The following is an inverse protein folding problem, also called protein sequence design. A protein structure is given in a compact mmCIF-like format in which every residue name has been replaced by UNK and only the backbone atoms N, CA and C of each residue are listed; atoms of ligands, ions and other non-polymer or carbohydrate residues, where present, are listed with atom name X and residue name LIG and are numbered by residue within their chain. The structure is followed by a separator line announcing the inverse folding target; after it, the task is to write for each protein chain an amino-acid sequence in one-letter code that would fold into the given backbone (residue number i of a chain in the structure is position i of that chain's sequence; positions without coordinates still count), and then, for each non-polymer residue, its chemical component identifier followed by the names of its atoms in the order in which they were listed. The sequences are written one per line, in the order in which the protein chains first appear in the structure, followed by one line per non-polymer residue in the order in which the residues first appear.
data_IF_338962782040
#
_entry.id   IF_338962782040
#
_cell.length_a   1.000
_cell.length_b   1.000
_cell.length_c   1.000
_cell.angle_alpha   90.00
_cell.angle_beta   90.00
_cell.angle_gamma   90.00
#
_symmetry.space_group_name_H-M   'P 1'
#
loop_
_entity.id
_entity.type
_entity.pdbx_description
1 polymer ?
#
# COMPACT_ATOMS: atom_id res chain seq x y z
N UNK A 1 13.12 -20.47 7.96
CA UNK A 1 11.94 -19.93 7.16
C UNK A 1 11.64 -18.80 7.29
N UNK A 2 11.96 -18.27 5.91
CA UNK A 2 11.54 -16.60 5.13
C UNK A 2 10.43 -16.36 4.97
N UNK A 3 10.09 -16.09 6.05
CA UNK A 3 8.44 -15.34 5.50
C UNK A 3 8.08 -14.46 6.30
N UNK A 4 8.29 -13.22 5.34
CA UNK A 4 7.45 -11.95 5.85
C UNK A 4 8.23 -10.92 6.19
N UNK A 5 8.95 -10.69 4.93
CA UNK A 5 8.99 -9.41 4.22
C UNK A 5 7.96 -9.67 3.15
N UNK A 6 6.84 -9.71 2.85
CA UNK A 6 5.89 -10.10 1.71
C UNK A 6 5.82 -9.44 0.58
N UNK A 7 6.64 -7.77 0.93
CA UNK A 7 6.59 -6.80 -0.68
C UNK A 7 8.21 -6.93 -1.12
N UNK A 8 9.29 -8.49 -0.75
CA UNK A 8 10.08 -8.36 -1.52
C UNK A 8 9.71 -8.87 -2.72
N UNK A 9 9.18 -8.18 -3.89
CA UNK A 9 8.93 -8.95 -5.59
C UNK A 9 10.30 -8.68 -5.84
N UNK A 10 10.89 -9.97 -5.70
CA UNK A 10 12.13 -10.26 -6.94
C UNK A 10 11.43 -10.11 -8.58
N UNK A 11 11.21 -9.12 -9.28
CA UNK A 11 10.79 -9.28 -10.74
C UNK A 11 12.17 -9.70 -11.49
N UNK A 12 11.92 -10.82 -12.40
CA UNK A 12 12.92 -10.66 -13.18
C UNK A 12 12.74 -9.20 -14.30
N UNK A 13 14.29 -9.05 -14.49
CA UNK A 13 14.30 -7.91 -15.53
C UNK A 13 13.49 -8.13 -16.87
N UNK A 14 12.30 -7.43 -17.15
CA UNK A 14 11.66 -7.66 -18.33
C UNK A 14 12.49 -6.07 -19.09
N UNK A 15 13.00 -6.24 -20.26
CA UNK A 15 13.07 -5.52 -21.10
C UNK A 15 12.42 -4.33 -21.50
N UNK A 16 12.60 -3.14 -21.46
CA UNK A 16 11.69 -1.94 -21.40
C UNK A 16 11.85 -1.67 -22.83
N UNK A 17 10.48 -1.64 -23.57
CA UNK A 17 9.74 -0.96 -24.30
C UNK A 17 10.43 0.36 -24.21
N UNK A 18 11.18 0.83 -25.01
CA UNK A 18 10.66 2.91 -24.60
C UNK A 18 10.04 2.97 -25.46
N UNK A 19 8.88 3.36 -24.92
CA UNK A 19 7.98 4.56 -25.21
C UNK A 19 8.46 5.64 -25.20
N UNK A 20 8.25 6.61 -26.03
CA UNK A 20 8.65 7.73 -25.57
C UNK A 20 7.39 8.98 -25.44
N UNK A 21 6.74 8.79 -24.24
CA UNK A 21 5.90 9.45 -23.87
C UNK A 21 5.54 9.65 -22.41
N UNK A 22 5.82 10.42 -21.66
CA UNK A 22 6.52 10.81 -20.28
C UNK A 22 4.94 10.17 -19.76
N UNK A 23 5.08 9.26 -18.90
CA UNK A 23 3.67 8.32 -18.34
C UNK A 23 2.49 9.37 -17.32
N UNK A 24 1.84 9.58 -18.41
CA UNK A 24 0.54 10.51 -17.72
C UNK A 24 0.11 9.20 -16.65
N UNK A 25 -0.02 10.12 -15.48
CA UNK A 25 -0.09 9.37 -14.42
C UNK A 25 -1.41 8.95 -14.28
N UNK A 26 -1.63 7.34 -14.25
CA UNK A 26 -2.61 6.39 -14.67
C UNK A 26 -4.16 6.67 -13.45
N UNK A 27 -3.61 7.26 -12.22
CA UNK A 27 -4.25 7.21 -10.96
C UNK A 27 -5.18 8.47 -10.78
N UNK A 28 -6.32 7.95 -10.34
CA UNK A 28 -7.15 9.10 -9.95
C UNK A 28 -7.17 9.25 -8.43
N UNK A 29 -6.31 9.95 -8.11
CA UNK A 29 -6.54 9.76 -6.29
C UNK A 29 -7.95 10.57 -5.80
N UNK A 30 -8.60 11.56 -6.87
CA UNK A 30 -9.74 12.21 -6.64
C UNK A 30 -11.12 10.96 -6.65
N UNK A 31 -10.80 10.08 -6.65
CA UNK A 31 -11.96 9.02 -6.44
C UNK A 31 -11.77 7.67 -5.51
N UNK A 32 -10.79 8.50 -4.63
CA UNK A 32 -10.58 7.77 -3.46
C UNK A 32 -11.83 8.81 -2.41
N UNK A 33 -12.97 7.87 -2.00
CA UNK A 33 -13.60 8.18 -0.54
C UNK A 33 -12.96 8.43 0.41
N UNK A 34 -13.09 9.55 1.16
CA UNK A 34 -13.34 9.40 2.71
C UNK A 34 -13.73 7.96 3.60
N UNK A 35 -12.78 7.17 3.72
CA UNK A 35 -13.81 5.68 4.27
C UNK A 35 -12.58 5.23 4.95
N UNK A 36 -13.82 4.60 6.00
CA UNK A 36 -12.85 3.58 6.92
C UNK A 36 -13.57 2.03 6.44
N UNK A 37 -12.54 1.46 6.06
CA UNK A 37 -12.83 -0.27 5.88
C UNK A 37 -12.02 -0.90 6.35
N UNK A 38 -12.75 -2.26 7.01
CA UNK A 38 -12.23 -3.20 7.87
C UNK A 38 -12.27 -4.71 6.86
N UNK A 39 -11.05 -5.45 6.74
CA UNK A 39 -11.04 -6.36 6.23
C UNK A 39 -10.52 -7.83 7.11
N UNK A 40 -10.84 -8.56 6.65
CA UNK A 40 -10.47 -10.05 7.46
C UNK A 40 -9.41 -10.37 6.61
N UNK A 41 -8.13 -11.34 7.64
CA UNK A 41 -7.09 -12.11 6.87
C UNK A 41 -6.89 -13.31 6.97
N UNK A 42 -6.90 -14.41 5.60
CA UNK A 42 -6.69 -15.61 5.64
C UNK A 42 -5.47 -16.27 5.17
N UNK A 43 -5.46 -17.04 6.04
CA UNK A 43 -3.86 -17.66 5.39
C UNK A 43 -4.06 -19.57 5.43
N UNK A 44 -3.98 -19.89 4.39
CA UNK A 44 -4.65 -21.15 3.57
C UNK A 44 -5.83 -21.46 3.88
N UNK A 45 -6.61 -20.43 3.88
CA UNK A 45 -8.41 -20.76 3.99
C UNK A 45 -8.85 -20.63 5.25
N UNK A 46 -7.66 -20.51 6.21
CA UNK A 46 -8.49 -20.20 7.73
C UNK A 46 -7.96 -18.26 7.80
N UNK A 47 -8.89 -17.96 8.93
CA UNK A 47 -8.75 -16.91 9.24
C UNK A 47 -7.97 -16.62 10.33
N UNK A 48 -7.10 -15.77 10.28
CA UNK A 48 -5.77 -15.12 10.89
C UNK A 48 -5.42 -14.01 10.96
N UNK A 49 -6.22 -13.19 10.91
CA UNK A 49 -6.28 -11.82 11.40
C UNK A 49 -7.37 -10.25 10.76
N UNK A 50 -7.01 -9.75 10.65
CA UNK A 50 -7.96 -8.09 10.42
C UNK A 50 -6.65 -6.89 10.24
N UNK A 51 -7.66 -6.29 9.31
CA UNK A 51 -6.97 -5.01 8.84
C UNK A 51 -7.99 -3.94 9.39
N UNK A 52 -7.55 -2.60 9.17
CA UNK A 52 -8.94 -1.45 9.50
C UNK A 52 -7.45 -0.21 7.99
N UNK A 53 -8.46 0.17 7.24
CA UNK A 53 -7.81 0.88 6.67
C UNK A 53 -8.83 2.29 6.52
N UNK A 54 -8.10 3.40 6.46
CA UNK A 54 -8.70 4.62 7.21
C UNK A 54 -8.34 5.50 5.65
N UNK A 55 -8.67 6.46 5.14
CA UNK A 55 -8.91 7.50 3.83
C UNK A 55 -9.45 8.44 4.61
N UNK A 56 -8.83 9.44 4.77
CA UNK A 56 -9.09 11.08 5.04
C UNK A 56 -8.49 12.08 4.06
N UNK A 57 -9.66 13.04 3.61
CA UNK A 57 -9.49 14.01 2.99
C UNK A 57 -8.60 15.09 3.50
N UNK A 58 -8.04 15.47 3.84
CA UNK A 58 -7.29 17.17 4.54
C UNK A 58 -7.06 18.58 3.84
N UNK A 59 -7.56 19.72 4.12
CA UNK A 59 -7.20 20.68 3.58
C UNK A 59 -5.76 20.82 3.89
N UNK A 60 -5.26 21.17 2.72
CA UNK A 60 -3.97 22.19 2.32
C UNK A 60 -3.37 23.12 1.49
N UNK A 61 -3.35 24.45 2.53
CA UNK A 61 -3.21 25.35 1.75
C UNK A 61 -4.29 25.84 0.52
N UNK A 62 -3.63 25.75 -0.95
CA UNK A 62 -4.14 25.43 -1.83
C UNK A 62 -5.09 24.25 -2.42
N UNK A 63 -4.76 23.02 -1.85
CA UNK A 63 -5.10 21.61 -2.11
C UNK A 63 -5.91 21.02 -1.42
N UNK A 64 -5.38 19.40 -1.70
CA UNK A 64 -5.91 18.69 -0.67
C UNK A 64 -4.91 17.39 -0.29
N UNK A 65 -4.51 17.00 1.00
CA UNK A 65 -4.12 15.28 1.10
C UNK A 65 -5.18 14.77 1.37
N UNK A 66 -4.82 12.98 0.44
CA UNK A 66 -5.45 12.27 1.07
C UNK A 66 -4.08 11.55 2.01
N UNK A 67 -4.59 11.41 2.92
CA UNK A 67 -4.60 10.58 4.26
C UNK A 67 -4.57 9.51 4.33
N UNK A 68 -3.72 8.43 3.86
CA UNK A 68 -4.10 6.93 4.13
C UNK A 68 -3.49 6.52 5.73
N UNK A 69 -4.31 5.63 6.59
CA UNK A 69 -3.83 5.43 7.59
C UNK A 69 -3.94 3.38 7.10
N UNK A 70 -3.18 2.77 8.26
CA UNK A 70 -3.40 1.06 8.21
C UNK A 70 -2.89 0.94 9.75
N UNK A 71 -3.83 -0.11 10.00
CA UNK A 71 -3.47 -0.86 11.22
C UNK A 71 -3.83 -2.28 10.66
N UNK A 72 -3.15 -3.30 11.27
CA UNK A 72 -3.19 -4.56 10.77
C UNK A 72 -2.97 -5.49 11.63
N UNK A 73 -3.34 -6.97 11.90
CA UNK A 73 -2.64 -7.79 12.79
C UNK A 73 -2.80 -9.30 12.04
N UNK A 74 -1.43 -9.87 12.25
CA UNK A 74 -1.84 -11.19 11.39
C UNK A 74 -0.94 -12.16 12.71
N UNK A 75 -1.36 -13.12 13.19
CA UNK A 75 -1.21 -13.88 13.80
C UNK A 75 -0.90 -14.87 13.41
N UNK A 76 0.35 -15.52 13.81
CA UNK A 76 1.32 -15.35 14.84
C UNK A 76 2.32 -14.47 14.61
N UNK A 77 2.24 -13.43 13.10
CA UNK A 77 3.21 -13.03 12.58
C UNK A 77 3.74 -11.48 12.83
N UNK A 78 2.70 -11.09 12.85
CA UNK A 78 2.97 -9.58 12.86
C UNK A 78 1.95 -8.75 13.11
N UNK A 79 2.35 -7.32 13.77
CA UNK A 79 1.14 -6.17 13.62
C UNK A 79 1.85 -5.02 13.28
N UNK A 80 0.66 -4.48 12.21
CA UNK A 80 1.73 -3.46 11.39
C UNK A 80 0.97 -2.05 11.69
N UNK A 81 1.24 -0.76 11.72
CA UNK A 81 0.83 0.20 11.62
C UNK A 81 1.36 1.40 10.35
N UNK A 82 0.61 1.51 9.83
CA UNK A 82 1.34 2.64 8.31
C UNK A 82 0.56 3.92 8.02
N UNK A 83 1.03 4.78 7.92
CA UNK A 83 0.53 6.53 7.63
C UNK A 83 1.23 7.02 6.18
N UNK A 84 0.64 6.97 5.13
CA UNK A 84 0.79 7.74 4.02
C UNK A 84 0.16 9.17 3.80
N UNK A 85 0.85 10.06 3.25
CA UNK A 85 0.42 11.40 3.03
C UNK A 85 0.56 11.73 1.48
N UNK A 86 -0.24 12.21 0.75
CA UNK A 86 -0.01 12.39 -0.33
C UNK A 86 -0.71 13.72 -0.89
N UNK A 87 -0.27 14.80 -1.64
CA UNK A 87 -1.07 15.25 -2.17
C UNK A 87 -2.16 14.73 -3.19
N UNK A 88 -3.12 15.08 -3.07
CA UNK A 88 -4.61 14.34 -3.27
C UNK A 88 -4.75 14.48 -5.29
N UNK A 89 -4.06 15.69 -5.58
CA UNK A 89 -4.29 15.85 -7.39
C UNK A 89 -3.33 15.52 -8.34
N UNK A 90 -2.70 15.51 -7.69
CA UNK A 90 -1.08 14.58 -8.47
C UNK A 90 -0.30 13.64 -7.68
N UNK A 91 -0.88 13.53 -6.62
CA UNK A 91 -0.74 11.52 -5.97
C UNK A 91 1.09 11.88 -5.71
N UNK A 92 1.40 12.81 -5.61
CA UNK A 92 2.84 12.76 -4.92
C UNK A 92 2.56 12.44 -3.47
N UNK A 93 3.66 12.13 -3.01
CA UNK A 93 3.53 11.52 -1.99
C UNK A 93 4.52 12.72 -1.01
N UNK A 94 4.26 13.22 0.01
CA UNK A 94 4.63 13.89 1.15
C UNK A 94 5.07 13.11 2.39
N UNK A 95 5.07 12.18 3.02
CA UNK A 95 5.38 11.53 3.92
C UNK A 95 4.69 10.46 4.06
N UNK A 96 5.66 9.65 5.09
CA UNK A 96 5.59 7.82 5.25
C UNK A 96 6.05 7.69 6.06
N UNK A 97 5.06 7.25 7.11
CA UNK A 97 4.92 6.22 8.53
C UNK A 97 4.98 4.61 8.24
N UNK A 98 5.92 4.15 8.38
CA UNK A 98 4.80 2.25 8.93
C UNK A 98 6.18 2.05 9.71
N UNK A 99 5.23 1.04 10.76
CA UNK A 99 5.95 -0.15 11.65
C UNK A 99 5.22 -1.19 12.12
N UNK A 100 6.10 -2.44 11.76
CA UNK A 100 5.74 -3.38 11.69
C UNK A 100 6.49 -4.35 13.40
N UNK A 101 5.47 -4.89 13.86
CA UNK A 101 6.54 -5.50 15.31
C UNK A 101 6.01 -6.88 15.09
N UNK A 102 7.22 -7.94 14.90
CA UNK A 102 7.34 -8.90 14.56
C UNK A 102 7.44 -9.97 15.60
N UNK A 103 6.33 -11.01 15.44
CA UNK A 103 6.68 -12.06 16.43
C UNK A 103 6.86 -13.23 15.77
N UNK A 104 7.68 -13.38 15.36
CA UNK A 104 8.59 -14.79 14.64
C UNK A 104 9.54 -15.24 15.80
N UNK A 105 9.70 -16.29 16.56
CA UNK A 105 10.44 -17.29 17.24
C UNK A 105 11.35 -17.13 16.72
N UNK A 106 11.83 -17.40 15.59
CA UNK A 106 13.46 -17.47 15.02
C UNK A 106 14.05 -16.37 14.44
N UNK A 107 13.53 -15.30 14.17
CA UNK A 107 14.29 -14.24 14.02
C UNK A 107 14.28 -13.43 15.17
N UNK A 108 16.09 -12.64 14.94
CA UNK A 108 16.39 -11.59 16.36
C UNK A 108 15.86 -10.21 15.83
N UNK A 109 15.49 -9.72 14.35
CA UNK A 109 14.53 -8.70 14.35
C UNK A 109 12.94 -8.67 14.70
N UNK A 110 12.43 -7.61 15.79
CA UNK A 110 11.15 -7.67 16.24
C UNK A 110 10.72 -6.66 15.85
N UNK A 111 11.13 -5.44 15.60
CA UNK A 111 10.72 -4.07 15.16
C UNK A 111 11.07 -3.66 13.92
N UNK A 112 10.45 -2.98 12.67
CA UNK A 112 11.03 -2.35 11.73
C UNK A 112 9.82 -1.06 11.72
N UNK A 113 10.48 0.17 11.33
CA UNK A 113 9.95 1.32 11.19
C UNK A 113 10.53 2.45 10.34
N UNK A 114 9.45 2.92 9.56
CA UNK A 114 10.78 3.93 9.13
C UNK A 114 9.38 5.17 8.95
N UNK A 115 10.20 6.60 9.37
CA UNK A 115 9.39 7.92 9.15
C UNK A 115 10.08 8.59 8.63
N UNK A 116 9.76 9.08 6.96
CA UNK A 116 10.23 10.12 6.21
C UNK A 116 9.06 10.87 5.31
N UNK A 117 9.69 11.93 5.05
CA UNK A 117 9.07 12.85 4.65
C UNK A 117 9.94 13.09 3.11
N UNK A 118 8.91 13.56 2.51
CA UNK A 118 9.07 14.10 0.51
C UNK A 118 9.42 15.67 0.67
N UNK A 119 10.21 16.23 0.75
CA UNK A 119 10.40 18.27 0.05
C UNK A 119 11.45 17.63 -0.63
N UNK A 120 11.09 18.73 -1.60
CA UNK A 120 11.91 19.92 -2.63
C UNK A 120 12.79 18.73 -3.77
N UNK A 121 11.86 17.27 -3.94
CA UNK A 121 12.43 16.28 -4.65
C UNK A 121 13.69 15.37 -4.08
N UNK A 122 13.73 15.72 -2.58
CA UNK A 122 14.32 14.69 -2.06
C UNK A 122 13.34 14.15 -0.89
N UNK A 123 13.63 12.75 -0.40
CA UNK A 123 12.95 11.63 0.37
C UNK A 123 14.18 11.78 1.65
N UNK A 124 13.93 11.96 3.07
CA UNK A 124 14.75 12.14 4.40
C UNK A 124 14.11 11.87 5.21
N UNK A 125 14.66 11.52 6.34
CA UNK A 125 13.65 10.59 7.81
C UNK A 125 15.05 10.13 8.38
N UNK A 126 14.25 8.82 8.70
CA UNK A 126 15.02 7.45 9.27
C UNK A 126 14.43 5.98 9.13
N UNK A 127 14.90 5.02 9.45
CA UNK A 127 14.73 3.79 9.54
C UNK A 127 15.45 3.64 11.15
N UNK A 128 14.57 2.40 11.61
CA UNK A 128 14.38 1.85 12.68
C UNK A 128 14.05 0.30 12.80
N UNK A 129 15.37 -0.28 13.27
CA UNK A 129 15.52 -1.75 13.15
C UNK A 129 15.68 -2.17 15.08
N UNK A 130 14.61 -2.84 15.35
CA UNK A 130 14.79 -3.54 16.88
C UNK A 130 15.11 -4.64 16.77
N UNK A 131 15.98 -5.65 17.74
CA UNK A 131 16.26 -6.48 18.11
C UNK A 131 15.74 -7.38 19.41
N UNK A 132 15.73 -8.53 19.68
CA UNK A 132 15.02 -9.52 21.04
C UNK A 132 15.72 -8.62 22.21
N UNK A 133 16.97 -8.54 22.14
CA UNK A 133 18.52 -8.03 23.19
C UNK A 133 17.82 -6.48 23.49
N UNK A 134 16.97 -6.00 22.61
CA UNK A 134 16.57 -4.37 23.26
C UNK A 134 16.99 -3.34 22.58
N UNK A 135 18.48 -3.42 21.26
CA UNK A 135 19.55 -2.95 20.76
C UNK A 135 18.04 -2.12 19.60
N UNK A 136 17.69 -1.32 19.46
CA UNK A 136 17.38 -0.17 18.22
C UNK A 136 18.53 0.32 17.36
N UNK A 137 18.57 0.00 15.98
CA UNK A 137 19.51 0.32 15.19
C UNK A 137 18.91 1.63 14.49
N UNK A 138 19.26 3.28 14.18
CA UNK A 138 19.06 3.95 13.51
C UNK A 138 19.73 4.22 12.53
N UNK A 139 18.90 4.45 11.20
CA UNK A 139 19.69 4.71 10.14
C UNK A 139 19.10 5.69 9.17
N UNK A 140 19.71 6.75 9.21
CA UNK A 140 19.44 7.58 8.11
C UNK A 140 19.12 7.57 7.21
N UNK A 141 18.34 8.58 6.22
CA UNK A 141 17.83 8.26 4.81
C UNK A 141 17.79 9.58 4.64
N UNK A 142 18.80 9.94 3.40
CA UNK A 142 18.64 11.49 2.81
C UNK A 142 19.07 11.10 1.42
N UNK A 143 18.30 10.98 0.36
CA UNK A 143 18.38 11.16 -1.23
C UNK A 143 17.62 11.87 -2.13
N UNK A 144 17.92 12.04 -3.75
CA UNK A 144 16.76 12.59 -4.54
C UNK A 144 15.69 11.53 -4.71
N UNK A 145 14.59 12.29 -4.90
CA UNK A 145 13.22 11.25 -4.87
C UNK A 145 12.89 11.79 -6.59
N UNK A 146 12.69 10.94 -7.30
CA UNK A 146 12.66 11.51 -8.61
C UNK A 146 11.16 12.13 -8.59
N UNK A 147 10.72 12.86 -9.62
CA UNK A 147 9.24 12.76 -10.09
C UNK A 147 8.64 11.61 -10.83
N UNK A 148 7.12 11.78 -10.16
CA UNK A 148 6.70 10.01 -10.46
C UNK A 148 6.95 8.87 -9.79
N UNK A 149 7.98 8.49 -9.11
CA UNK A 149 8.00 7.61 -7.71
C UNK A 149 7.45 8.04 -7.24
N UNK A 150 6.39 6.41 -6.83
CA UNK A 150 5.66 6.19 -5.69
C UNK A 150 6.48 5.32 -4.33
N UNK A 151 5.69 5.53 -2.89
CA UNK A 151 6.22 4.60 -2.17
C UNK A 151 5.65 3.21 -2.33
N UNK A 152 6.89 2.73 -1.95
CA UNK A 152 6.18 0.95 -2.05
C UNK A 152 5.21 0.31 -1.26
N UNK A 153 4.71 1.18 -0.44
CA UNK A 153 3.68 0.24 0.92
C UNK A 153 2.18 1.27 -0.64
N UNK A 154 2.63 2.12 -1.20
CA UNK A 154 1.33 2.18 -2.35
C UNK A 154 0.74 1.39 -2.58
N UNK A 155 0.88 0.14 -2.62
CA UNK A 155 0.50 -1.02 -3.80
C UNK A 155 -1.12 -0.79 -3.55
N UNK A 156 -1.88 -0.84 -2.58
CA UNK A 156 -2.91 -0.94 -1.92
C UNK A 156 -3.74 0.55 -2.01
N UNK A 157 -3.12 1.56 -2.04
CA UNK A 157 -3.70 2.64 -2.45
C UNK A 157 -3.98 2.65 -3.79
N UNK A 158 -2.91 2.60 -4.68
CA UNK A 158 -2.46 2.59 -6.36
C UNK A 158 -3.49 0.97 -6.76
N UNK A 159 -4.14 0.07 -5.98
CA UNK A 159 -5.25 -0.72 -6.45
C UNK A 159 -6.22 -0.05 -6.44
N UNK A 160 -6.74 0.79 -5.43
CA UNK A 160 -7.32 1.83 -5.65
C UNK A 160 -8.09 2.77 -6.75
N UNK A 161 -6.69 2.97 -7.52
CA UNK A 161 -6.63 4.47 -7.99
C UNK A 161 -6.41 4.01 -9.38
N UNK A 162 -5.68 3.28 -9.90
CA UNK A 162 -5.35 3.04 -10.85
C UNK A 162 -6.12 2.94 -12.01
N UNK A 163 -6.29 3.46 -13.18
CA UNK A 163 -7.01 3.50 -14.53
C UNK A 163 -6.48 3.01 -15.56
N UNK A 164 -6.27 1.46 -15.74
CA UNK A 164 -5.76 1.02 -16.53
C UNK A 164 -6.49 0.17 -16.99
N UNK A 165 -6.81 0.22 -19.01
CA UNK A 165 -7.96 -0.43 -19.46
C UNK A 165 -7.18 -2.12 -19.37
N UNK A 166 -8.52 -3.22 -19.57
CA UNK A 166 -8.61 -4.43 -19.32
C UNK A 166 -7.07 -4.70 -20.51
N UNK A 167 -6.06 -5.83 -20.07
CA UNK A 167 -5.07 -6.32 -21.07
C UNK A 167 -4.07 -5.45 -20.76
N UNK A 168 -3.92 -3.59 -20.87
CA UNK A 168 -2.59 -2.91 -20.59
C UNK A 168 -1.71 -3.22 -19.45
N UNK A 169 -0.99 -2.70 -19.20
CA UNK A 169 0.12 -2.63 -17.84
C UNK A 169 0.64 -1.39 -17.72
N UNK A 170 0.82 -0.86 -16.86
CA UNK A 170 1.33 -0.05 -16.10
C UNK A 170 2.86 0.14 -15.16
N UNK A 171 3.73 0.09 -15.38
CA UNK A 171 4.68 0.14 -14.60
C UNK A 171 5.42 1.50 -13.76
N UNK A 172 5.53 1.87 -12.36
CA UNK A 172 5.84 2.75 -12.15
C UNK A 172 7.24 3.01 -10.99
N UNK A 173 8.06 4.06 -11.43
CA UNK A 173 9.11 3.70 -10.42
C UNK A 173 8.66 3.53 -8.52
N UNK A 174 8.57 2.76 -8.06
CA UNK A 174 8.67 2.88 -6.32
C UNK A 174 9.81 2.78 -5.57
N UNK A 175 9.75 3.68 -4.20
CA UNK A 175 10.75 3.99 -3.53
C UNK A 175 10.65 2.82 -2.66
N UNK A 176 11.18 1.49 -2.29
CA UNK A 176 11.16 0.87 -0.93
C UNK A 176 11.67 1.11 0.62
N UNK A 177 10.77 1.51 1.39
CA UNK A 177 11.07 2.38 2.36
C UNK A 177 12.12 1.54 3.24
N UNK A 178 11.53 0.00 3.91
CA UNK A 178 12.41 -0.81 4.39
C UNK A 178 13.78 -0.79 3.88
N UNK A 179 14.28 -1.42 2.55
CA UNK A 179 15.40 -1.42 1.81
C UNK A 179 16.45 -0.35 1.33
N UNK A 180 15.76 1.38 1.16
CA UNK A 180 15.96 1.84 0.66
C UNK A 180 16.54 1.43 -0.83
N UNK A 181 15.62 1.13 -1.44
CA UNK A 181 16.19 0.83 -2.77
C UNK A 181 14.57 1.57 -3.59
N UNK A 182 15.05 1.88 -4.95
CA UNK A 182 13.70 1.77 -6.51
C UNK A 182 13.73 0.72 -7.28
N UNK A 183 12.84 0.63 -7.20
CA UNK A 183 11.89 -0.39 -7.98
C UNK A 183 11.26 -0.38 -9.04
N UNK A 184 10.71 -1.19 -9.66
CA UNK A 184 9.34 -1.01 -10.97
C UNK A 184 8.72 -1.54 -10.25
N UNK A 185 7.32 -1.03 -9.43
CA UNK A 185 6.24 -1.47 -9.41
C UNK A 185 5.12 -1.27 -10.48
N UNK A 186 4.67 -2.71 -11.00
CA UNK A 186 4.32 -3.17 -12.23
C UNK A 186 2.77 -3.26 -11.98
N UNK A 187 1.55 -3.09 -12.49
CA UNK A 187 0.25 -3.78 -12.60
C UNK A 187 -0.10 -3.85 -13.51
N UNK A 188 -0.86 -5.29 -13.96
CA UNK A 188 -1.64 -5.78 -15.22
C UNK A 188 -2.58 -5.74 -14.50
N UNK A 189 -3.59 -5.18 -15.63
CA UNK A 189 -4.89 -5.15 -15.83
C UNK A 189 -5.71 -6.45 -15.89
N UNK A 190 -6.04 -7.20 -15.36
CA UNK A 190 -6.50 -8.36 -15.58
C UNK A 190 -8.64 -8.24 -16.07
N UNK A 191 -9.06 -9.18 -16.77
CA UNK A 191 -10.90 -8.35 -17.71
C UNK A 191 -11.35 -8.88 -16.51
N UNK A 192 -12.05 -7.92 -16.48
CA UNK A 192 -12.93 -7.16 -15.31
C UNK A 192 -13.77 -8.60 -14.87
N UNK A 193 -14.44 -8.36 -13.58
CA UNK A 193 -15.03 -9.94 -12.98
C UNK A 193 -16.17 -9.13 -11.93
N UNK A 194 -16.78 -9.68 -11.09
CA UNK A 194 -17.86 -9.71 -10.33
C UNK A 194 -17.26 -10.86 -9.22
N UNK A 195 -16.98 -10.20 -7.91
CA UNK A 195 -16.51 -11.12 -6.81
C UNK A 195 -17.29 -11.12 -5.79
N UNK A 196 -17.29 -11.83 -4.74
CA UNK A 196 -18.00 -11.95 -3.68
C UNK A 196 -17.05 -12.02 -2.29
N UNK A 197 -17.38 -10.97 -1.28
CA UNK A 197 -16.56 -10.93 0.02
C UNK A 197 -17.55 -10.70 0.96
N UNK A 198 -17.37 -10.97 2.22
CA UNK A 198 -18.31 -10.56 3.59
C UNK A 198 -19.06 -9.14 3.34
N UNK A 199 -18.56 -8.26 2.80
CA UNK A 199 -19.05 -6.93 2.92
C UNK A 199 -20.13 -6.93 1.23
N UNK A 200 -20.21 -7.98 0.66
CA UNK A 200 -21.26 -8.11 -0.41
C UNK A 200 -20.51 -8.53 -1.82
N UNK A 201 -21.28 -7.73 -2.83
CA UNK A 201 -21.10 -8.00 -4.13
C UNK A 201 -20.28 -7.04 -4.76
N UNK A 202 -19.17 -7.17 -5.76
CA UNK A 202 -18.65 -6.02 -6.64
C UNK A 202 -18.46 -6.57 -7.42
N UNK A 203 -18.47 -5.51 -8.60
CA UNK A 203 -17.58 -5.49 -9.98
C UNK A 203 -16.89 -5.05 -9.82
N UNK A 204 -15.45 -5.83 -10.12
CA UNK A 204 -13.89 -5.29 -10.05
C UNK A 204 -13.26 -5.17 -11.46
N UNK A 205 -11.88 -4.81 -11.18
CA UNK A 205 -11.24 -4.56 -11.88
C UNK A 205 -10.11 -5.81 -11.68
N UNK A 206 -9.84 -7.00 -11.58
CA UNK A 206 -8.71 -7.48 -11.15
C UNK A 206 -6.87 -6.84 -11.71
N UNK A 207 -6.36 -6.47 -10.47
CA UNK A 207 -4.87 -6.11 -11.21
C UNK A 207 -4.05 -6.86 -10.30
N UNK A 208 -2.63 -7.15 -11.49
CA UNK A 208 -1.54 -8.03 -11.51
C UNK A 208 -0.62 -7.69 -10.92
N UNK A 209 0.13 -7.75 -9.81
CA UNK A 209 1.15 -6.78 -9.47
C UNK A 209 2.45 -8.28 -8.68
N UNK A 210 3.38 -8.55 -9.29
CA UNK A 210 4.18 -9.55 -8.94
C UNK A 210 3.44 -10.67 -8.67
N UNK A 211 3.73 -11.15 -7.38
CA UNK A 211 2.61 -12.22 -6.70
C UNK A 211 1.37 -12.36 -6.47
N UNK A 212 0.82 -11.05 -6.60
CA UNK A 212 -0.18 -10.37 -6.38
C UNK A 212 -1.14 -9.93 -6.87
N UNK A 213 -2.60 -10.47 -6.30
CA UNK A 213 -3.60 -9.34 -7.04
C UNK A 213 -4.35 -8.86 -6.32
N UNK A 214 -4.89 -8.12 -6.70
CA UNK A 214 -5.50 -6.35 -5.63
C UNK A 214 -7.33 -6.70 -6.88
N UNK A 215 -8.20 -6.97 -6.36
CA UNK A 215 -9.67 -6.46 -6.00
C UNK A 215 -10.06 -5.03 -6.24
N UNK A 216 -9.96 -3.90 -7.22
CA UNK A 216 -10.50 -2.72 -6.73
C UNK A 216 -11.72 -2.46 -7.72
N UNK A 217 -12.55 -1.97 -7.26
CA UNK A 217 -14.50 -1.63 -7.79
C UNK A 217 -14.17 -0.48 -8.80
N UNK A 218 -14.79 -0.80 -10.15
CA UNK A 218 -14.81 -0.21 -11.76
C UNK A 218 -15.65 1.32 -10.96
N UNK A 219 -16.48 1.09 -10.43
CA UNK A 219 -17.43 2.36 -10.43
C UNK A 219 -17.21 2.94 -8.69
N UNK A 220 -16.81 4.60 -8.77
CA UNK A 220 -16.90 4.98 -7.59
C UNK A 220 -18.02 5.08 -6.52
N UNK A 221 -18.04 4.71 -5.34
CA UNK A 221 -16.39 5.57 -4.73
C UNK A 221 -15.49 4.10 -5.06
N UNK A 222 -14.20 4.73 -5.56
CA UNK A 222 -13.05 3.30 -5.89
C UNK A 222 -12.35 3.08 -4.64
N UNK A 223 -12.19 1.61 -4.57
CA UNK A 223 -12.03 1.01 -3.13
C UNK A 223 -11.29 -0.07 -4.03
N UNK A 224 -10.13 -0.66 -3.11
CA UNK A 224 -9.95 -2.51 -2.62
C UNK A 224 -10.81 -3.14 -2.21
N UNK A 225 -11.44 -3.88 -2.77
CA UNK A 225 -12.15 -5.49 -2.25
C UNK A 225 -11.57 -6.52 -1.37
N UNK A 226 -11.03 -6.55 -1.84
CA UNK A 226 -9.87 -7.97 -1.63
C UNK A 226 -8.45 -7.73 -2.34
N UNK A 227 -7.65 -9.03 -1.72
CA UNK A 227 -6.34 -9.13 -2.53
C UNK A 227 -5.69 -10.31 -1.42
N UNK A 228 -5.27 -11.31 -2.78
CA UNK A 228 -5.07 -12.50 -2.83
C UNK A 228 -3.33 -12.35 -3.37
N UNK A 229 -2.35 -13.42 -2.83
CA UNK A 229 -1.15 -14.08 -3.32
C UNK A 229 -2.21 -15.15 -4.72
N UNK A 230 -1.09 -15.21 -6.21
CA UNK A 230 -1.38 -15.94 -6.96
C UNK A 230 -1.72 -16.88 -6.43
N UNK A 231 -0.60 -18.27 -5.39
CA UNK A 231 -0.73 -19.45 -4.96
C UNK A 231 -2.37 -19.43 -4.10
N UNK A 232 -2.65 -18.32 -3.67
CA UNK A 232 -3.94 -18.61 -3.16
C UNK A 232 -3.63 -19.03 -1.62
N UNK A 233 -2.52 -18.82 -1.20
CA UNK A 233 -1.94 -18.63 0.53
C UNK A 233 -2.63 -17.62 1.40
N UNK A 234 -2.22 -16.39 0.83
CA UNK A 234 -2.89 -15.23 1.33
C UNK A 234 -3.94 -14.51 0.55
N UNK A 235 -4.92 -13.73 1.78
CA UNK A 235 -5.79 -13.08 1.00
C UNK A 235 -6.23 -12.52 2.40
N UNK A 236 -7.13 -11.21 2.20
CA UNK A 236 -7.60 -10.13 2.60
C UNK A 236 -9.18 -10.10 1.61
N UNK A 237 -10.06 -9.89 2.74
CA UNK A 237 -11.57 -9.39 1.99
C UNK A 237 -12.00 -8.60 3.16
N UNK A 238 -12.94 -7.41 2.34
CA UNK A 238 -13.22 -6.40 2.73
C UNK A 238 -14.73 -7.11 3.57
N UNK A 239 -14.97 -6.53 5.00
CA UNK A 239 -15.98 -7.20 5.78
C UNK A 239 -16.98 -6.07 6.07
N UNK A 240 -16.95 -4.38 6.15
CA UNK A 240 -17.15 -3.25 6.34
C UNK A 240 -16.44 -2.47 5.75
N UNK A 241 -17.51 -1.02 4.98
CA UNK A 241 -16.94 0.20 4.53
C UNK A 241 -18.31 1.08 4.95
N UNK A 242 -17.73 2.17 5.86
CA UNK A 242 -18.48 3.16 5.97
C UNK A 242 -17.64 4.38 6.06
N UNK A 243 -18.47 5.49 6.33
CA UNK A 243 -17.67 6.53 6.42
C UNK A 243 -16.52 6.85 7.42
N UNK A 244 -15.66 7.63 7.29
CA UNK A 244 -14.36 8.11 8.28
C UNK A 244 -15.72 9.29 9.50
N UNK A 245 -15.60 8.54 10.51
CA UNK A 245 -16.29 9.68 11.73
C UNK A 245 -15.06 10.33 12.15
N UNK A 246 -15.45 11.46 12.59
CA UNK A 246 -14.38 12.63 12.90
C UNK A 246 -13.95 12.27 14.11
N UNK A 247 -12.66 12.20 14.62
CA UNK A 247 -12.47 12.22 16.11
C UNK A 247 -13.10 13.77 16.86
N UNK A 248 -13.52 13.61 17.62
CA UNK A 248 -14.08 14.72 18.87
C UNK A 248 -13.15 15.85 19.03
N UNK A 249 -13.00 16.76 18.37
CA UNK A 249 -12.56 17.82 18.57
C UNK A 249 -12.34 17.88 20.31
N UNK A 250 -10.85 17.52 20.43
CA UNK A 250 -10.22 17.61 22.00
C UNK A 250 -10.89 19.00 22.45
N UNK A 251 -11.52 19.46 23.42
CA UNK A 251 -11.79 20.94 23.66
C UNK A 251 -10.33 21.02 24.62
#
# INVERSE_FOLDING_TARGET
MRWLCFLSLASPALAAAQGSGSPSLHFDFAAVPATRDSFVFHFRGAERGWAVWQFEIRPLETTQQLVYTARSEFRPVEEERERVVLDRLTGAPLSTFHRIDLFSPTSDTVMMEHDLEVRHGEISGRRRIGTKRGEVKIIPVSRPFAPGTVLGDYVFIAGAVTNVAPGDSIGVPAYKEFTDSVTILSFVAEPPTTIRVPAGRFDVQPLKSGNFRIFATRSTPRRVVKGETLDGVFAFELVHSGPVVPAPESE
#
